data_IF_211873500466
#
_entry.id   IF_211873500466
#
_cell.length_a   1.000
_cell.length_b   1.000
_cell.length_c   1.000
_cell.angle_alpha   90.00
_cell.angle_beta   90.00
_cell.angle_gamma   90.00
#
_symmetry.space_group_name_H-M   'P 1'
#
loop_
_entity.id
_entity.type
_entity.pdbx_description
1 polymer ?
#
# COMPACT_ATOMS: atom_id res chain seq x y z
N UNK A 1 10.94 16.11 4.49
CA UNK A 1 10.25 15.31 3.86
C UNK A 1 8.83 15.57 3.35
N UNK A 2 8.94 15.38 2.27
CA UNK A 2 7.35 16.31 1.79
C UNK A 2 5.93 14.84 2.66
N UNK A 3 5.32 15.45 3.61
CA UNK A 3 4.99 14.03 4.25
C UNK A 3 3.59 13.78 3.21
N UNK A 4 2.70 14.27 2.49
CA UNK A 4 1.83 14.38 1.81
C UNK A 4 2.07 13.42 0.53
N UNK A 5 2.75 12.74 0.23
CA UNK A 5 2.64 11.26 -1.00
C UNK A 5 2.52 10.00 -0.30
N UNK A 6 3.04 9.51 1.32
CA UNK A 6 2.87 8.39 1.78
C UNK A 6 1.20 7.72 1.83
N UNK A 7 0.98 8.68 2.83
CA UNK A 7 -0.69 8.30 2.84
C UNK A 7 -1.08 8.11 1.92
N UNK A 8 -1.31 8.90 0.56
CA UNK A 8 -1.81 8.64 -1.02
C UNK A 8 -1.06 7.35 -1.22
N UNK A 9 0.00 7.35 -1.33
CA UNK A 9 0.81 5.75 -2.32
C UNK A 9 0.01 4.28 -0.95
N UNK A 10 -0.04 4.70 -0.12
CA UNK A 10 -0.79 3.44 0.74
C UNK A 10 -2.01 3.35 0.98
N UNK A 11 -3.04 4.11 0.66
CA UNK A 11 -4.15 4.28 0.32
C UNK A 11 -4.33 3.45 -1.09
N UNK A 12 -3.76 4.28 -2.22
CA UNK A 12 -3.72 3.51 -3.43
C UNK A 12 -3.47 2.10 -3.65
N UNK A 13 -2.05 1.93 -3.35
CA UNK A 13 -2.07 0.53 -3.10
C UNK A 13 -2.93 -0.53 -2.34
N UNK A 14 -3.58 -0.22 -1.16
CA UNK A 14 -4.50 -1.18 -0.62
C UNK A 14 -5.58 -1.21 -1.20
N UNK A 15 -6.08 0.01 -1.97
CA UNK A 15 -7.58 0.03 -2.67
C UNK A 15 -7.53 -0.37 -3.79
N UNK A 16 -6.07 -0.55 -4.70
CA UNK A 16 -5.85 -1.74 -6.22
C UNK A 16 -6.25 -2.83 -5.40
N UNK A 17 -5.25 -3.10 -4.65
CA UNK A 17 -5.04 -4.78 -3.93
C UNK A 17 -6.65 -5.24 -3.47
N UNK A 18 -7.64 -4.17 -2.79
CA UNK A 18 -9.41 -4.13 -2.41
C UNK A 18 -10.11 -4.34 -3.83
N UNK A 19 -10.20 -3.76 -4.42
CA UNK A 19 -10.78 -3.95 -5.82
C UNK A 19 -10.59 -4.75 -7.17
N UNK A 20 -9.28 -5.87 -6.55
CA UNK A 20 -8.43 -6.61 -7.56
C UNK A 20 -9.84 -8.13 -7.30
N UNK A 21 -9.71 -8.90 -8.04
CA UNK A 21 -10.54 -10.07 -8.58
C UNK A 21 -10.45 -11.21 -7.11
N UNK A 22 -11.27 -11.96 -6.54
CA UNK A 22 -10.73 -12.98 -6.13
C UNK A 22 -10.79 -14.36 -7.25
N UNK A 23 -10.57 -14.27 -8.54
CA UNK A 23 -10.18 -15.35 -9.05
C UNK A 23 -10.05 -14.09 -10.46
N UNK A 24 -9.02 -13.68 -11.05
CA UNK A 24 -8.55 -12.91 -11.19
C UNK A 24 -7.89 -13.67 -12.83
N UNK A 25 -8.34 -13.29 -13.97
CA UNK A 25 -7.92 -13.90 -15.60
C UNK A 25 -6.28 -13.32 -15.56
N UNK A 26 -5.48 -14.36 -16.04
CA UNK A 26 -3.98 -14.09 -16.30
C UNK A 26 -3.81 -12.54 -17.23
N UNK A 27 -4.46 -11.83 -18.00
CA UNK A 27 -4.38 -10.46 -18.62
C UNK A 27 -4.39 -9.62 -17.19
N UNK A 28 -5.08 -10.15 -16.24
CA UNK A 28 -5.59 -8.91 -15.21
C UNK A 28 -4.48 -9.26 -13.86
N UNK A 29 -3.87 -10.47 -14.08
CA UNK A 29 -2.23 -10.84 -13.08
C UNK A 29 -1.16 -9.99 -13.95
N UNK A 30 -1.29 -10.18 -14.96
CA UNK A 30 -0.24 -9.12 -15.88
C UNK A 30 0.07 -8.04 -15.95
N UNK A 31 -1.67 -7.46 -15.56
CA UNK A 31 -2.01 -6.10 -15.72
C UNK A 31 -1.22 -4.80 -14.08
N UNK A 32 -1.67 -5.69 -13.28
CA UNK A 32 -1.32 -5.66 -11.66
C UNK A 32 0.19 -6.15 -11.66
N UNK A 33 0.98 -6.34 -11.96
CA UNK A 33 2.21 -6.79 -12.28
C UNK A 33 2.94 -5.83 -12.80
N UNK A 34 2.79 -5.55 -13.60
CA UNK A 34 3.22 -4.15 -14.68
C UNK A 34 2.94 -2.58 -13.76
N UNK A 35 1.60 -2.48 -13.23
CA UNK A 35 1.28 -1.80 -12.32
C UNK A 35 2.26 -1.47 -11.39
N UNK A 36 2.31 -2.65 -10.40
CA UNK A 36 2.81 -2.74 -9.41
C UNK A 36 4.35 -2.17 -9.64
N UNK A 37 5.36 -2.88 -10.68
CA UNK A 37 6.41 -1.98 -11.00
C UNK A 37 6.24 -1.05 -11.17
N UNK A 38 5.49 0.03 -11.80
CA UNK A 38 5.23 1.50 -12.33
C UNK A 38 4.82 2.32 -11.28
N UNK A 39 4.24 1.56 -9.97
CA UNK A 39 3.89 2.52 -9.33
C UNK A 39 5.14 1.96 -7.72
N UNK A 40 6.10 1.26 -7.71
CA UNK A 40 7.42 1.76 -7.47
C UNK A 40 8.50 2.13 -8.09
N UNK A 41 8.46 2.12 -9.16
CA UNK A 41 9.42 3.26 -10.20
C UNK A 41 9.17 4.59 -10.35
N UNK A 42 7.76 4.98 -9.55
CA UNK A 42 7.69 6.51 -9.96
C UNK A 42 6.68 7.02 -7.90
N UNK A 43 7.46 5.82 -7.31
CA UNK A 43 7.19 7.07 -5.98
C UNK A 43 8.40 8.06 -5.60
N UNK A 44 7.84 8.90 -5.38
CA UNK A 44 8.97 10.58 -5.39
C UNK A 44 9.44 10.22 -3.93
N UNK A 45 10.14 9.72 -3.00
CA UNK A 45 10.83 10.00 -2.59
C UNK A 45 11.98 8.30 -2.59
N UNK A 46 13.22 8.88 -3.36
CA UNK A 46 14.21 7.94 -3.83
C UNK A 46 14.51 6.81 -2.53
N UNK A 47 14.61 6.73 -1.42
CA UNK A 47 14.88 6.15 -0.37
C UNK A 47 13.71 4.97 -0.27
N UNK A 48 12.71 5.86 -0.27
CA UNK A 48 11.50 4.90 0.07
C UNK A 48 11.31 4.20 -1.11
N UNK A 49 11.43 4.15 -2.64
CA UNK A 49 11.52 4.01 -3.49
C UNK A 49 12.31 2.28 -3.27
N UNK A 50 13.50 3.04 -3.08
CA UNK A 50 14.75 1.68 -3.13
C UNK A 50 14.04 0.82 -1.79
N UNK A 51 13.62 1.17 -0.74
CA UNK A 51 13.60 0.20 0.23
C UNK A 51 11.99 -0.77 -0.48
N UNK A 52 11.02 -0.06 -1.14
CA UNK A 52 9.60 -0.57 -1.54
C UNK A 52 10.52 -1.63 -2.84
N UNK A 53 11.26 -1.62 -3.32
CA UNK A 53 11.83 -2.21 -4.88
C UNK A 53 12.28 -3.59 -3.94
N UNK A 54 13.24 -3.64 -2.89
CA UNK A 54 13.65 -4.81 -2.08
C UNK A 54 12.48 -5.59 -1.14
N UNK A 55 11.25 -4.83 -0.68
CA UNK A 55 10.39 -5.23 -0.15
C UNK A 55 9.56 -6.35 -1.13
N UNK A 56 9.19 -5.45 -2.64
CA UNK A 56 8.72 -6.33 -2.94
C UNK A 56 9.69 -7.56 -3.83
N UNK A 57 10.69 -6.83 -4.16
CA UNK A 57 11.49 -8.65 -4.81
C UNK A 57 11.35 -9.35 -3.83
N UNK A 58 11.49 -9.12 -2.54
CA UNK A 58 11.75 -10.48 -1.74
C UNK A 58 10.38 -11.02 -1.20
N UNK A 59 9.45 -10.00 -1.46
CA UNK A 59 8.09 -10.50 -1.29
C UNK A 59 7.84 -11.45 -1.96
N UNK A 60 8.32 -10.84 -3.71
CA UNK A 60 7.74 -11.84 -4.43
C UNK A 60 8.21 -12.99 -4.84
N UNK A 61 9.46 -13.47 -4.40
CA UNK A 61 10.23 -14.69 -4.33
C UNK A 61 9.64 -15.84 -3.35
N UNK A 62 9.22 -15.03 -2.28
CA UNK A 62 8.56 -15.79 -1.38
C UNK A 62 7.38 -16.53 -0.97
N UNK A 63 6.71 -15.68 -2.24
CA UNK A 63 4.71 -15.65 -2.29
C UNK A 63 4.87 -15.17 -4.13
N UNK A 64 5.29 -16.33 -5.28
CA UNK A 64 4.99 -16.04 -6.25
C UNK A 64 3.87 -15.74 -6.57
N UNK A 65 2.74 -16.56 -5.95
CA UNK A 65 1.57 -16.45 -6.02
C UNK A 65 0.45 -15.61 -5.12
N UNK A 66 1.59 -14.14 -4.85
CA UNK A 66 0.76 -13.31 -4.22
C UNK A 66 0.10 -12.60 -5.10
N UNK A 67 -0.74 -12.58 -6.66
CA UNK A 67 -1.35 -11.89 -7.35
C UNK A 67 -2.29 -13.09 -7.68
N UNK A 68 -2.51 -14.13 -6.81
CA UNK A 68 -3.31 -15.02 -7.31
C UNK A 68 -4.80 -14.85 -7.40
N UNK A 69 -4.83 -14.11 -6.15
CA UNK A 69 -6.37 -13.45 -5.58
C UNK A 69 -6.49 -12.20 -5.05
N UNK A 70 -7.72 -11.69 -4.78
CA UNK A 70 -8.10 -10.43 -4.08
C UNK A 70 -7.08 -10.81 -2.62
N UNK A 71 -7.04 -11.76 -1.57
CA UNK A 71 -7.40 -11.91 -0.65
C UNK A 71 -5.33 -12.04 -0.45
N UNK A 72 -4.46 -13.00 -1.24
CA UNK A 72 -3.22 -12.74 -1.13
C UNK A 72 -2.70 -11.62 -1.56
N UNK A 73 -3.34 -10.76 -2.56
CA UNK A 73 -2.39 -9.23 -2.79
C UNK A 73 -2.49 -8.60 -1.56
N UNK A 74 -4.14 -8.54 -1.30
CA UNK A 74 -4.08 -7.73 0.10
C UNK A 74 -3.01 -7.74 1.01
N UNK A 75 -2.90 -9.67 1.74
CA UNK A 75 -2.04 -9.94 2.19
C UNK A 75 -0.50 -9.50 1.93
N UNK A 76 0.28 -8.88 0.74
CA UNK A 76 0.81 -8.51 0.30
C UNK A 76 1.11 -6.87 1.06
N UNK A 77 -0.24 -6.15 0.37
CA UNK A 77 0.00 -4.95 0.86
C UNK A 77 0.09 -4.61 2.55
N UNK A 78 -0.23 -5.56 3.50
CA UNK A 78 -0.98 -5.41 4.60
C UNK A 78 1.07 -5.34 4.70
N UNK A 79 1.33 -6.62 4.46
CA UNK A 79 2.73 -7.27 5.10
C UNK A 79 3.71 -5.88 5.04
N UNK A 80 3.62 -5.71 3.82
CA UNK A 80 4.96 -5.24 3.04
C UNK A 80 5.04 -3.34 3.78
N UNK A 81 3.65 -2.73 3.94
CA UNK A 81 3.37 -2.26 4.96
C UNK A 81 3.53 -2.18 6.50
N UNK A 82 3.37 -3.12 6.74
CA UNK A 82 3.79 -2.96 8.65
C UNK A 82 5.44 -3.75 8.60
N UNK A 83 6.09 -3.70 7.12
CA UNK A 83 7.82 -3.86 7.50
C UNK A 83 8.17 -2.76 7.14
N UNK A 84 7.84 -1.55 6.64
CA UNK A 84 8.12 0.05 6.76
C UNK A 84 7.56 0.10 7.94
N UNK A 85 6.29 -0.11 8.60
CA UNK A 85 5.86 0.61 9.80
C UNK A 85 6.81 0.01 11.30
N UNK A 86 7.54 -1.23 11.03
CA UNK A 86 8.97 -1.69 12.01
C UNK A 86 9.94 -1.03 12.20
N UNK A 87 10.42 -0.66 10.11
CA UNK A 87 11.60 0.53 10.38
C UNK A 87 11.33 1.24 10.91
N UNK A 88 10.04 2.02 11.18
CA UNK A 88 9.49 3.27 11.26
C UNK A 88 9.36 3.09 12.88
N UNK A 89 9.55 2.61 12.92
CA UNK A 89 8.51 2.41 14.62
C UNK A 89 7.24 2.71 15.24
N UNK A 90 6.58 2.46 13.93
CA UNK A 90 5.12 2.89 14.04
C UNK A 90 4.21 1.74 14.33
N UNK A 91 3.32 1.72 15.11
CA UNK A 91 2.06 0.72 15.08
C UNK A 91 2.34 -0.69 14.28
N UNK A 92 2.11 -1.72 14.66
CA UNK A 92 2.00 -2.78 13.85
C UNK A 92 1.06 -3.07 14.03
N UNK A 93 0.04 -3.99 12.59
CA UNK A 93 -1.16 -4.44 12.34
C UNK A 93 -1.45 -6.23 12.05
N UNK A 94 -1.65 -6.76 13.39
CA UNK A 94 -1.57 -7.80 13.54
C UNK A 94 -2.39 -9.33 12.32
N UNK A 95 -3.67 -8.19 11.96
CA UNK A 95 -4.53 -9.17 11.44
C UNK A 95 -5.64 -8.49 10.16
N UNK A 96 -6.00 -9.00 9.77
CA UNK A 96 -6.68 -8.39 8.38
C UNK A 96 -7.62 -7.52 8.94
N UNK A 97 -8.35 -8.30 9.95
CA UNK A 97 -10.02 -7.19 10.72
C UNK A 97 -9.30 -6.24 11.23
N UNK A 98 -8.02 -6.18 11.92
CA UNK A 98 -7.41 -4.95 12.05
C UNK A 98 -6.78 -3.95 11.12
N UNK A 99 -6.45 -4.09 10.20
CA UNK A 99 -6.05 -3.34 8.72
C UNK A 99 -6.99 -2.73 8.44
N UNK A 100 -8.45 -3.82 8.16
CA UNK A 100 -9.62 -3.38 7.93
C UNK A 100 -10.41 -2.53 8.09
N UNK A 101 -10.19 -2.36 9.47
CA UNK A 101 -11.11 -1.23 10.87
C UNK A 101 -10.43 -0.15 10.24
N UNK A 102 -8.90 0.02 10.46
CA UNK A 102 -8.29 1.27 9.97
C UNK A 102 -8.80 1.63 8.45
N UNK A 103 -8.64 0.94 7.90
CA UNK A 103 -8.87 1.63 6.46
C UNK A 103 -9.98 1.82 6.22
N UNK A 104 -10.98 1.53 6.53
CA UNK A 104 -12.55 1.70 6.78
C UNK A 104 -12.95 2.99 7.31
N UNK A 105 -12.05 3.33 9.02
CA UNK A 105 -12.54 4.58 9.30
C UNK A 105 -12.11 5.42 8.68
N UNK A 106 -10.91 5.62 7.90
CA UNK A 106 -9.86 6.47 6.74
C UNK A 106 -11.17 7.12 5.41
N UNK A 107 -11.92 5.97 5.12
CA UNK A 107 -12.69 6.01 3.68
C UNK A 107 -14.07 6.62 3.94
N UNK A 108 -14.80 6.92 5.67
CA UNK A 108 -15.25 7.82 6.04
C UNK A 108 -15.41 9.39 5.37
N UNK A 109 -14.35 9.16 5.27
CA UNK A 109 -14.09 10.66 5.05
C UNK A 109 -13.80 11.16 3.06
N UNK A 110 -13.18 10.15 2.75
CA UNK A 110 -12.66 10.10 1.34
C UNK A 110 -12.75 8.71 0.85
N UNK A 111 -13.30 8.69 -0.76
CA UNK A 111 -13.89 7.84 -1.01
C UNK A 111 -12.00 7.17 -1.82
N UNK A 112 -12.27 5.51 -1.82
CA UNK A 112 -10.79 5.23 -1.80
C UNK A 112 -10.18 5.61 -3.59
N UNK A 113 -11.34 5.74 -4.72
CA UNK A 113 -10.67 6.31 -6.02
C UNK A 113 -10.19 8.02 -5.96
N UNK A 114 -10.68 8.51 -5.06
CA UNK A 114 -9.94 9.85 -4.73
C UNK A 114 -8.43 10.02 -4.42
N UNK A 115 -8.55 9.07 -3.34
CA UNK A 115 -6.90 8.70 -3.06
C UNK A 115 -6.09 8.16 -3.94
N UNK A 116 -6.68 7.48 -4.93
CA UNK A 116 -6.05 6.74 -6.28
C UNK A 116 -5.57 8.31 -7.22
N UNK A 117 -6.45 8.89 -7.82
CA UNK A 117 -6.36 9.83 -8.27
C UNK A 117 -5.30 11.45 -7.59
N UNK A 118 -5.52 11.53 -6.26
CA UNK A 118 -4.53 11.88 -5.84
C UNK A 118 -3.27 11.85 -6.08
N UNK A 119 -3.19 10.45 -5.64
CA UNK A 119 -2.11 9.99 -5.95
C UNK A 119 -1.53 10.11 -7.26
N UNK A 120 -1.99 9.86 -8.11
CA UNK A 120 -1.76 9.96 -9.47
C UNK A 120 -1.36 10.71 -9.68
N UNK A 121 -2.11 12.33 -9.38
CA UNK A 121 -1.61 13.70 -9.86
C UNK A 121 -0.80 14.14 -9.16
N UNK A 122 -0.63 13.81 -7.77
CA UNK A 122 0.53 14.35 -6.98
C UNK A 122 2.16 13.90 -7.84
N UNK A 123 2.38 12.56 -8.47
CA UNK A 123 3.31 12.07 -8.63
C UNK A 123 3.56 12.27 -10.08
N UNK A 124 2.84 12.63 -11.16
CA UNK A 124 2.75 13.68 -12.39
C UNK A 124 3.15 14.69 -11.95
N UNK A 125 2.88 15.07 -11.30
CA UNK A 125 3.51 16.88 -10.95
C UNK A 125 4.61 16.78 -10.27
N UNK A 126 5.01 16.29 -9.42
CA UNK A 126 6.70 15.20 -8.99
C UNK A 126 7.76 15.17 -10.43
N UNK A 127 6.85 14.20 -11.32
CA UNK A 127 7.76 13.69 -12.37
C UNK A 127 8.02 14.46 -13.46
N UNK A 128 6.55 15.84 -13.46
CA UNK A 128 7.12 16.99 -14.38
C UNK A 128 8.84 18.00 -14.50
N UNK A 129 8.79 18.00 -12.99
CA UNK A 129 9.92 18.53 -12.37
C UNK A 129 11.48 18.36 -13.06
N UNK A 130 11.49 17.27 -13.34
CA UNK A 130 12.94 16.29 -14.12
C UNK A 130 12.35 16.18 -15.25
N UNK A 131 12.71 17.39 -16.28
CA UNK A 131 13.67 16.94 -18.01
C UNK A 131 14.29 16.77 -18.18
N UNK A 132 14.98 15.14 -17.98
CA UNK A 132 16.15 14.36 -18.15
C UNK A 132 15.29 13.06 -18.43
N UNK A 133 16.27 12.30 -18.90
CA UNK A 133 15.15 11.10 -19.31
C UNK A 133 14.41 10.29 -18.01
N UNK A 134 14.86 10.21 -16.53
CA UNK A 134 14.76 9.39 -15.64
C UNK A 134 13.08 10.25 -15.59
N UNK A 135 12.60 11.53 -15.79
CA UNK A 135 11.84 12.22 -15.47
C UNK A 135 10.45 11.93 -16.98
N UNK A 136 10.89 12.04 -18.26
CA UNK A 136 10.29 11.14 -19.17
C UNK A 136 9.90 9.77 -18.99
N UNK A 137 11.07 8.83 -18.41
CA UNK A 137 10.39 7.45 -18.19
C UNK A 137 9.41 7.21 -16.97
N UNK A 138 9.63 7.87 -16.39
CA UNK A 138 8.22 8.17 -15.34
C UNK A 138 7.03 8.23 -15.29
N UNK A 139 7.01 9.51 -16.57
CA UNK A 139 5.80 10.04 -17.06
C UNK A 139 5.09 9.20 -17.80
N UNK A 140 5.52 8.51 -18.65
CA UNK A 140 5.17 7.06 -19.64
C UNK A 140 4.71 6.32 -18.55
N UNK A 141 5.05 5.77 -17.81
CA UNK A 141 4.58 4.80 -16.71
C UNK A 141 3.33 5.53 -16.14
N UNK A 142 3.40 6.88 -15.62
CA UNK A 142 2.62 7.01 -14.63
C UNK A 142 1.11 7.51 -15.58
N UNK A 143 1.40 7.61 -17.02
CA UNK A 143 0.24 7.70 -17.82
C UNK A 143 -0.58 6.73 -18.58
N UNK A 144 0.40 5.33 -18.18
CA UNK A 144 -0.30 4.17 -18.17
C UNK A 144 -1.05 3.83 -16.71
N UNK A 145 -0.75 4.22 -15.51
CA UNK A 145 -1.14 3.76 -14.51
C UNK A 145 -2.46 4.90 -14.56
N UNK A 146 -2.42 5.59 -15.06
CA UNK A 146 -4.02 6.73 -15.22
C UNK A 146 -5.03 5.85 -16.11
N UNK A 147 -4.32 5.67 -17.14
CA UNK A 147 -5.36 4.20 -18.16
C UNK A 147 -5.62 3.12 -17.45
N UNK A 148 -4.66 2.58 -16.41
CA UNK A 148 -5.28 1.23 -15.39
C UNK A 148 -6.22 2.04 -14.18
N UNK A 149 -6.36 3.03 -14.04
CA UNK A 149 -7.52 3.89 -13.34
C UNK A 149 -8.55 3.53 -13.95
N UNK A 150 -8.28 4.66 -14.91
CA UNK A 150 -9.64 4.86 -15.96
C UNK A 150 -10.54 3.34 -16.60
N UNK A 151 -9.60 2.45 -17.03
CA UNK A 151 -9.98 1.07 -17.59
C UNK A 151 -10.67 0.00 -16.72
N UNK A 152 -9.41 0.17 -15.69
CA UNK A 152 -9.96 -1.02 -14.46
C UNK A 152 -10.15 -0.68 -13.13
N UNK A 153 -9.86 0.10 -12.97
CA UNK A 153 -9.83 0.12 -11.22
C UNK A 153 -11.00 1.18 -11.38
N UNK A 154 -11.55 1.84 -11.69
CA UNK A 154 -13.19 3.11 -11.62
C UNK A 154 -14.26 2.32 -11.51
N UNK A 155 -14.38 1.45 -12.36
CA UNK A 155 -15.48 0.42 -12.10
C UNK A 155 -15.50 -1.14 -11.60
N UNK A 156 -14.45 -0.39 -10.46
CA UNK A 156 -14.51 -1.74 -9.65
C UNK A 156 -14.31 -0.94 -8.19
N UNK A 157 -14.55 -0.15 -7.95
CA UNK A 157 -14.00 0.69 -6.75
C UNK A 157 -14.71 0.65 -5.38
N UNK A 158 -13.96 0.03 -4.38
CA UNK A 158 -15.13 -0.15 -3.62
C UNK A 158 -14.54 0.54 -2.12
N UNK A 159 -15.00 0.66 -1.07
CA UNK A 159 -14.42 1.51 0.00
C UNK A 159 -13.88 0.32 1.11
N UNK A 160 -13.09 -0.78 0.48
CA UNK A 160 -13.19 -1.80 1.63
C UNK A 160 -14.54 -2.64 1.86
N UNK A 161 -15.59 -2.96 1.37
CA UNK A 161 -16.89 -3.39 1.28
C UNK A 161 -16.46 -4.48 0.92
N UNK A 162 -15.41 -5.58 1.39
CA UNK A 162 -15.25 -6.64 0.15
C UNK A 162 -15.11 -7.91 1.41
N UNK A 163 -15.85 -9.28 1.72
CA UNK A 163 -15.48 -10.01 2.83
C UNK A 163 -14.09 -10.44 2.76
N UNK A 164 -13.14 -10.96 3.57
CA UNK A 164 -11.99 -11.16 2.84
C UNK A 164 -11.51 -12.21 4.11
N UNK A 165 -11.25 -13.70 4.55
CA UNK A 165 -10.79 -14.34 5.32
C UNK A 165 -9.88 -13.92 6.51
N UNK A 166 -10.53 -14.42 7.68
CA UNK A 166 -9.11 -13.27 9.01
C UNK A 166 -7.79 -14.24 8.40
N UNK A 167 -6.65 -13.85 8.33
CA UNK A 167 -5.76 -13.99 8.57
C UNK A 167 -4.25 -13.23 9.68
N UNK A 168 -3.58 -13.56 9.96
CA UNK A 168 -2.62 -13.11 10.77
C UNK A 168 -1.30 -12.35 9.31
N UNK A 169 -0.80 -11.23 9.82
CA UNK A 169 -0.37 -10.30 9.35
C UNK A 169 0.73 -9.77 9.86
N UNK A 170 1.94 -10.86 9.87
CA UNK A 170 3.38 -10.97 10.42
C UNK A 170 4.27 -10.13 9.61
N UNK A 171 5.14 -9.58 10.15
CA UNK A 171 6.41 -9.08 9.31
C UNK A 171 7.22 -10.02 8.65
N UNK A 172 7.62 -10.16 7.53
CA UNK A 172 8.37 -11.68 6.80
C UNK A 172 10.32 -10.84 7.41
N UNK A 173 10.45 -11.81 7.71
CA UNK A 173 11.77 -11.26 7.94
C UNK A 173 12.80 -11.49 6.51
N UNK A 174 13.33 -9.91 6.29
CA UNK A 174 13.90 -9.88 5.56
C UNK A 174 15.57 -9.71 5.38
N UNK A 175 16.38 -10.36 4.88
CA UNK A 175 17.95 -10.66 5.16
C UNK A 175 18.41 -9.57 6.03
N UNK A 176 18.06 -8.07 5.86
CA UNK A 176 18.58 -7.07 6.51
C UNK A 176 17.85 -6.98 8.12
N UNK A 177 16.70 -7.86 8.36
CA UNK A 177 16.28 -7.72 9.67
C UNK A 177 17.34 -9.20 10.45
N UNK A 178 16.72 -9.99 9.71
CA UNK A 178 17.80 -11.36 10.28
C UNK A 178 19.59 -11.04 11.14
N UNK A 179 20.02 -10.02 10.56
CA UNK A 179 21.36 -9.76 11.07
C UNK A 179 21.10 -8.91 12.61
N UNK A 180 19.48 -8.52 13.03
CA UNK A 180 19.37 -7.52 14.29
C UNK A 180 18.52 -8.08 14.87
N UNK A 181 17.92 -9.82 15.11
CA UNK A 181 17.27 -10.38 15.44
C UNK A 181 17.24 -11.03 16.59
N UNK A 182 17.27 -11.03 17.95
CA UNK A 182 17.82 -11.80 18.88
C UNK A 182 16.74 -12.53 18.56
N UNK A 183 16.67 -13.93 18.73
CA UNK A 183 16.08 -15.51 18.50
C UNK A 183 14.73 -15.13 19.90
N UNK A 184 13.76 -14.62 18.62
CA UNK A 184 12.45 -14.70 19.20
C UNK A 184 10.91 -15.62 18.36
N UNK A 185 11.53 -16.44 17.19
CA UNK A 185 10.46 -17.15 16.46
C UNK A 185 10.84 -18.41 16.80
N UNK A 186 10.92 -18.79 17.67
CA UNK A 186 10.31 -20.02 18.18
C UNK A 186 9.75 -19.89 19.89
N UNK A 187 8.64 -19.69 19.51
CA UNK A 187 7.37 -20.35 20.65
C UNK A 187 6.06 -19.54 20.54
N UNK A 188 5.23 -19.93 19.88
CA UNK A 188 3.69 -19.82 20.15
C UNK A 188 3.43 -19.98 21.37
N UNK A 189 2.94 -19.27 22.74
CA UNK A 189 2.04 -19.34 23.51
C UNK A 189 0.78 -19.64 23.56
N UNK A 190 -0.44 -20.34 23.86
CA UNK A 190 -1.79 -20.82 23.79
C UNK A 190 -2.10 -19.70 24.58
N UNK A 191 -3.54 -19.18 24.30
CA UNK A 191 -4.14 -17.62 24.84
C UNK A 191 -4.84 -17.87 25.90
N UNK A 192 -4.97 -16.85 26.70
CA UNK A 192 -6.42 -16.20 26.56
C UNK A 192 -6.33 -15.01 26.52
N UNK A 193 -7.59 -14.02 26.73
CA UNK A 193 -8.11 -12.73 27.00
C UNK A 193 -8.29 -11.69 26.12
N UNK A 194 -9.31 -11.25 25.32
CA UNK A 194 -9.50 -9.80 24.96
C UNK A 194 -9.51 -8.34 26.24
N UNK A 195 -8.83 -7.87 25.83
CA UNK A 195 -8.71 -6.58 26.33
C UNK A 195 -8.82 -5.51 25.31
N UNK A 196 -9.21 -4.08 25.51
CA UNK A 196 -9.99 -2.90 24.76
C UNK A 196 -8.64 -2.54 23.88
N UNK A 197 -9.66 -1.80 22.83
CA UNK A 197 -8.98 -1.19 21.90
C UNK A 197 -8.42 0.26 22.36
N UNK A 198 -6.87 0.42 22.89
CA UNK A 198 -6.37 1.10 22.87
C UNK A 198 -6.77 2.72 21.96
N UNK A 199 -7.32 3.78 22.57
CA UNK A 199 -7.32 5.12 21.18
C UNK A 199 -6.57 5.81 20.79
N UNK A 200 -6.11 6.01 19.60
CA UNK A 200 -4.81 6.17 19.02
C UNK A 200 -4.25 7.61 19.53
N UNK A 201 -3.87 7.90 19.46
CA UNK A 201 -3.17 9.64 18.95
C UNK A 201 -3.24 10.19 18.16
N UNK A 202 -3.98 11.54 17.77
CA UNK A 202 -4.02 12.20 17.36
C UNK A 202 -3.24 12.40 15.67
N UNK A 203 -4.11 11.64 14.24
CA UNK A 203 -3.61 11.80 13.14
C UNK A 203 -4.44 13.32 12.59
N UNK A 204 -3.22 13.78 12.57
CA UNK A 204 -2.83 15.21 12.15
C UNK A 204 -4.31 15.30 10.75
N UNK A 205 -5.00 15.89 11.00
CA UNK A 205 -6.18 15.65 9.86
C UNK A 205 -5.42 16.36 8.34
N UNK A 206 -6.03 16.25 7.21
CA UNK A 206 -5.76 16.74 5.97
C UNK A 206 -6.90 17.23 5.29
N UNK A 207 -7.47 18.27 5.35
CA UNK A 207 -8.56 18.79 4.26
C UNK A 207 -8.02 19.36 2.95
N UNK A 208 -8.09 18.96 1.48
CA UNK A 208 -7.56 19.76 0.29
C UNK A 208 -9.60 20.08 -0.10
N UNK A 209 -8.93 21.70 0.24
CA UNK A 209 -9.94 22.25 -0.95
C UNK A 209 -9.41 23.08 -1.94
N UNK A 210 -10.36 23.46 -2.93
CA UNK A 210 -10.48 23.58 -4.28
C UNK A 210 -9.03 24.92 -4.76
N UNK A 211 -8.47 25.35 -3.53
CA UNK A 211 -7.24 26.35 -3.71
C UNK A 211 -5.82 26.05 -2.80
N UNK A 212 -5.79 24.85 -2.83
CA UNK A 212 -4.50 24.43 -2.12
C UNK A 212 -4.58 24.05 -0.90
N UNK A 213 -3.65 23.03 -0.08
CA UNK A 213 -3.77 22.49 1.12
C UNK A 213 -2.89 24.03 1.72
N UNK A 214 -3.85 24.09 3.29
CA UNK A 214 -3.00 24.60 4.32
C UNK A 214 -2.83 23.58 5.48
N UNK A 215 -1.89 23.30 5.53
CA UNK A 215 -1.46 22.82 7.22
C UNK A 215 -2.22 23.53 8.63
N UNK A 216 -2.74 23.06 9.59
CA UNK A 216 -2.54 23.47 10.90
C UNK A 216 -1.61 22.36 11.47
#
# INVERSE_FOLDING_TARGET
>A
MTSIWGPLGWMTLHSMASLYPDEPAEAEKELMTKWLDYFQMTITCPSCREHFEEALRNYRQKFPGMLASRRTFLLFTFRVHNTVNHRLHKPLYTSVAECFATLREIVKIRATREYRMAYLVHIKKHWKLFQDASGIAALKKINEMFKVETNYAASRTNNFEVDIPEDPVVILPTPSIVSMMPTYVQQAPAQPGAQPVRAMPNIRRFQISTGGLRLR
#
